data_IF_844283616369
#
_entry.id   IF_844283616369
#
_cell.length_a   1.000
_cell.length_b   1.000
_cell.length_c   1.000
_cell.angle_alpha   90.00
_cell.angle_beta   90.00
_cell.angle_gamma   90.00
#
_symmetry.space_group_name_H-M   'P 1'
#
loop_
_entity.id
_entity.type
_entity.pdbx_description
1 polymer ?
#
# COMPACT_ATOMS: atom_id res chain seq x y z
N UNK A 1 15.33 16.55 -0.09
CA UNK A 1 14.48 16.46 -1.13
C UNK A 1 14.67 17.53 -1.91
N UNK A 2 13.88 17.77 -3.04
CA UNK A 2 13.75 18.84 -3.74
C UNK A 2 12.57 19.86 -2.88
N UNK A 3 12.89 20.98 -2.52
CA UNK A 3 11.25 21.49 -1.81
C UNK A 3 10.13 21.79 -2.10
N UNK A 4 9.54 21.43 -3.69
CA UNK A 4 8.07 20.89 -3.74
C UNK A 4 8.20 19.89 -3.58
N UNK A 5 8.96 18.43 -3.62
CA UNK A 5 8.92 17.49 -3.13
C UNK A 5 8.34 17.31 -1.94
N UNK A 6 9.33 18.33 -0.63
CA UNK A 6 8.72 18.46 0.24
C UNK A 6 7.52 18.72 0.95
N UNK A 7 7.09 20.17 0.18
CA UNK A 7 5.96 20.82 -0.25
C UNK A 7 4.65 19.48 -0.56
N UNK A 8 4.86 18.92 -1.31
CA UNK A 8 3.57 18.14 -1.81
C UNK A 8 3.38 16.58 -0.63
N UNK A 9 4.92 16.61 -0.29
CA UNK A 9 4.56 15.26 0.94
C UNK A 9 4.11 16.21 2.31
N UNK A 10 4.39 17.09 2.43
CA UNK A 10 3.62 17.50 3.79
C UNK A 10 1.87 17.81 3.14
N UNK A 11 1.82 17.95 2.30
CA UNK A 11 0.30 18.34 2.06
C UNK A 11 -0.30 16.51 2.22
N UNK A 12 0.37 15.66 1.13
CA UNK A 12 -0.36 14.41 1.62
C UNK A 12 -0.19 13.52 2.88
N UNK A 13 0.55 13.95 3.30
CA UNK A 13 0.65 13.71 5.28
C UNK A 13 -0.58 14.10 5.72
N UNK A 14 -0.75 15.63 5.45
CA UNK A 14 -1.70 16.29 6.06
C UNK A 14 -3.53 15.70 5.53
N UNK A 15 -3.40 15.36 4.11
CA UNK A 15 -4.13 14.78 3.71
C UNK A 15 -5.12 13.45 4.29
N UNK A 16 -3.86 12.30 4.56
CA UNK A 16 -3.81 11.32 5.44
C UNK A 16 -4.53 11.48 7.06
N UNK A 17 -3.98 12.50 7.47
CA UNK A 17 -4.34 12.77 8.76
C UNK A 17 -5.76 13.07 8.67
N UNK A 18 -6.25 13.55 7.40
CA UNK A 18 -7.74 14.56 7.81
C UNK A 18 -8.66 12.94 7.08
N UNK A 19 -8.52 11.49 7.11
CA UNK A 19 -9.29 10.37 6.43
C UNK A 19 -9.26 10.96 4.77
N UNK A 20 -8.41 11.23 4.15
CA UNK A 20 -8.68 11.72 2.81
C UNK A 20 -7.27 10.35 1.82
N UNK A 21 -8.14 9.94 0.49
CA UNK A 21 -7.25 9.24 -0.50
C UNK A 21 -6.28 10.32 -0.69
N UNK A 22 -4.75 9.70 -1.21
CA UNK A 22 -4.40 10.42 -1.00
C UNK A 22 -2.89 9.40 -2.51
N UNK A 23 -2.32 9.99 -3.32
CA UNK A 23 -1.32 9.49 -4.20
C UNK A 23 0.18 9.42 -4.26
N UNK A 24 1.13 8.17 -3.86
CA UNK A 24 2.44 8.55 -3.76
C UNK A 24 2.75 7.54 -5.25
N UNK A 25 4.05 7.99 -5.65
CA UNK A 25 5.03 7.05 -6.09
C UNK A 25 5.61 5.77 -5.26
N UNK A 26 5.47 4.72 -6.02
CA UNK A 26 6.06 3.18 -5.31
C UNK A 26 7.12 2.60 -6.03
N UNK A 27 7.70 1.53 -6.55
CA UNK A 27 8.62 0.65 -6.85
C UNK A 27 8.33 1.04 -8.68
N UNK A 28 7.03 1.13 -9.04
CA UNK A 28 6.75 0.98 -10.39
C UNK A 28 6.06 2.03 -10.77
N UNK A 29 4.85 1.96 -10.40
CA UNK A 29 3.88 2.78 -10.76
C UNK A 29 3.17 3.50 -9.72
N UNK A 30 2.28 4.85 -9.44
CA UNK A 30 2.06 5.23 -8.71
C UNK A 30 0.83 4.42 -7.88
N UNK A 31 0.87 4.63 -6.71
CA UNK A 31 -0.24 3.85 -5.25
C UNK A 31 -1.46 5.03 -5.41
N UNK A 32 -2.88 4.75 -5.37
CA UNK A 32 -3.44 5.04 -4.20
C UNK A 32 -3.02 4.50 -2.75
N UNK A 33 -3.40 5.08 -1.77
CA UNK A 33 -3.46 4.88 -0.22
C UNK A 33 -4.29 5.51 0.10
N UNK A 34 -4.82 5.15 1.72
CA UNK A 34 -5.40 6.15 2.97
C UNK A 34 -4.81 5.38 4.07
N UNK A 35 -5.62 5.71 5.57
CA UNK A 35 -5.15 5.53 6.43
C UNK A 35 -5.95 3.68 6.50
N UNK A 36 -5.27 2.78 6.96
CA UNK A 36 -5.86 1.92 7.03
C UNK A 36 -6.83 1.44 7.84
N UNK A 37 -6.53 2.62 9.50
CA UNK A 37 -7.93 2.24 10.29
C UNK A 37 -8.89 3.45 10.12
N UNK A 38 -8.96 4.15 9.10
CA UNK A 38 -10.28 4.75 9.03
C UNK A 38 -11.20 4.11 7.92
N UNK A 39 -12.02 3.77 8.14
CA UNK A 39 -13.29 2.65 7.38
C UNK A 39 -13.97 4.09 6.61
N UNK A 40 -13.89 5.18 6.57
CA UNK A 40 -14.49 6.21 5.80
C UNK A 40 -13.25 6.48 4.89
N UNK A 41 -12.12 6.54 4.81
CA UNK A 41 -11.32 6.57 4.28
C UNK A 41 -11.06 5.23 2.96
N UNK A 42 -11.08 3.60 3.71
CA UNK A 42 -10.87 2.61 2.76
C UNK A 42 -12.48 3.23 2.09
N UNK A 43 -13.61 3.25 2.43
CA UNK A 43 -14.93 2.93 1.64
C UNK A 43 -14.44 3.76 0.24
N UNK A 44 -14.27 5.04 0.51
CA UNK A 44 -14.13 6.26 -0.49
C UNK A 44 -12.63 5.82 -0.92
N UNK A 45 -11.60 5.16 -1.17
CA UNK A 45 -10.69 4.53 -1.78
C UNK A 45 -11.47 3.03 -2.91
N UNK A 46 -12.04 2.49 -2.19
CA UNK A 46 -13.02 1.65 -2.76
C UNK A 46 -14.17 1.79 -3.87
N UNK A 47 -14.79 3.12 -3.56
CA UNK A 47 -15.72 4.03 -4.37
C UNK A 47 -14.62 4.24 -5.72
N UNK A 48 -13.68 4.74 -5.53
CA UNK A 48 -12.99 5.72 -6.08
C UNK A 48 -12.42 5.04 -7.76
N UNK A 49 -12.13 3.21 -6.75
CA UNK A 49 -11.57 2.27 -7.49
C UNK A 49 -12.54 1.74 -8.02
N UNK A 50 -13.99 1.80 -7.67
CA UNK A 50 -14.90 1.00 -8.28
C UNK A 50 -14.75 -0.72 -7.83
N UNK A 51 -14.13 -0.64 -6.78
CA UNK A 51 -13.55 -2.19 -6.04
C UNK A 51 -14.78 -2.59 -4.80
N UNK A 52 -14.94 -4.06 -5.29
CA UNK A 52 -15.43 -4.90 -3.76
C UNK A 52 -15.00 -5.27 -2.84
N UNK A 53 -14.99 -4.51 -1.59
CA UNK A 53 -14.11 -4.74 -0.50
C UNK A 53 -13.66 -6.27 -0.64
N UNK A 54 -15.12 -7.25 -0.75
CA UNK A 54 -14.69 -8.37 -0.44
C UNK A 54 -13.44 -9.01 -0.95
N UNK A 55 -12.50 -8.32 -1.77
CA UNK A 55 -11.00 -8.76 -2.71
C UNK A 55 -10.07 -8.73 -1.78
N UNK A 56 -10.19 -7.88 -0.48
CA UNK A 56 -9.10 -7.24 0.21
C UNK A 56 -8.32 -6.30 -0.07
N UNK A 57 -7.48 -5.87 0.13
CA UNK A 57 -6.45 -4.54 -0.02
C UNK A 57 -5.21 -4.94 0.58
N UNK A 58 -4.36 -4.11 -0.13
CA UNK A 58 -2.89 -4.38 0.06
C UNK A 58 -2.45 -3.27 1.40
N UNK A 59 -1.51 -3.89 2.50
CA UNK A 59 -1.18 -2.66 3.37
C UNK A 59 -0.07 -1.97 2.89
N UNK A 60 0.59 -1.70 2.56
CA UNK A 60 2.23 -1.18 2.54
C UNK A 60 3.33 -0.25 4.19
N UNK A 61 4.03 -0.75 4.76
CA UNK A 61 4.75 -0.05 5.47
C UNK A 61 6.10 0.28 5.02
N UNK A 62 6.87 0.54 5.79
CA UNK A 62 8.26 0.79 6.06
C UNK A 62 9.31 0.17 6.56
N UNK A 63 8.61 -0.78 7.20
CA UNK A 63 9.51 -1.77 8.67
C UNK A 63 8.20 -2.68 8.87
N UNK A 64 8.12 -4.40 9.35
CA UNK A 64 8.24 -4.84 9.84
C UNK A 64 6.35 -4.69 10.97
N UNK A 65 6.89 -4.19 11.85
CA UNK A 65 6.77 -3.21 13.23
C UNK A 65 5.36 -2.80 13.39
N UNK A 66 5.10 -1.86 11.85
CA UNK A 66 4.25 -1.29 11.32
C UNK A 66 3.11 -2.21 11.03
N UNK A 67 3.33 -3.51 10.76
CA UNK A 67 2.21 -4.54 10.41
C UNK A 67 1.74 -5.12 11.34
N UNK A 68 2.66 -5.56 12.60
CA UNK A 68 1.90 -6.00 13.66
C UNK A 68 0.69 -6.17 13.99
N UNK A 69 0.14 -4.69 14.06
CA UNK A 69 -1.20 -4.32 14.40
C UNK A 69 -2.37 -5.30 13.52
N UNK A 70 -2.08 -5.95 12.50
CA UNK A 70 -2.77 -6.13 11.57
C UNK A 70 -3.00 -7.70 11.29
N UNK A 71 -1.24 -8.06 11.52
CA UNK A 71 -0.80 -9.68 11.22
C UNK A 71 -0.63 -10.35 12.07
N UNK A 72 -1.17 -11.77 12.09
CA UNK A 72 -0.76 -12.80 13.21
C UNK A 72 0.34 -13.52 13.05
N UNK A 73 1.22 -12.76 13.24
CA UNK A 73 3.02 -13.21 13.12
C UNK A 73 2.85 -14.39 13.96
N UNK A 74 2.05 -14.73 14.49
CA UNK A 74 2.22 -15.94 15.77
C UNK A 74 2.21 -17.26 15.23
N UNK A 75 1.24 -17.25 13.76
CA UNK A 75 1.03 -18.05 12.85
C UNK A 75 1.96 -18.95 11.80
N UNK A 76 3.16 -17.98 11.95
CA UNK A 76 4.07 -18.33 10.96
C UNK A 76 5.71 -19.36 11.88
N UNK A 77 5.79 -20.36 11.34
CA UNK A 77 6.78 -20.96 11.64
C UNK A 77 8.25 -19.84 11.69
N UNK A 78 9.17 -20.05 12.06
CA UNK A 78 10.40 -19.88 12.32
C UNK A 78 11.18 -20.11 10.60
N UNK A 79 11.25 -21.04 9.91
CA UNK A 79 11.87 -20.91 8.82
C UNK A 79 10.72 -20.23 7.70
N UNK A 80 9.34 -20.09 7.77
CA UNK A 80 8.47 -19.38 7.27
C UNK A 80 8.51 -17.50 7.27
N UNK A 81 8.85 -17.42 8.70
CA UNK A 81 9.52 -16.26 9.02
C UNK A 81 10.89 -15.70 8.23
N UNK A 82 11.96 -16.22 8.95
CA UNK A 82 12.77 -15.61 8.21
C UNK A 82 13.21 -15.76 6.40
N UNK A 83 12.24 -16.93 5.41
CA UNK A 83 11.78 -16.68 4.41
C UNK A 83 11.39 -15.18 4.07
N UNK A 84 10.25 -14.11 4.64
CA UNK A 84 9.46 -14.03 4.53
C UNK A 84 10.61 -12.44 4.59
N UNK A 85 11.11 -12.45 5.52
CA UNK A 85 12.07 -11.50 5.65
C UNK A 85 13.29 -11.63 5.03
N UNK A 86 13.59 -12.29 4.43
CA UNK A 86 14.73 -12.21 3.62
C UNK A 86 14.30 -11.76 1.86
N UNK A 87 12.67 -11.67 1.65
CA UNK A 87 12.35 -11.11 0.50
C UNK A 87 12.51 -9.36 0.64
N UNK A 88 12.32 -8.91 2.43
CA UNK A 88 11.97 -7.15 2.62
C UNK A 88 13.47 -6.98 3.41
N UNK A 89 13.12 -5.15 3.05
CA UNK A 89 12.40 -4.51 2.08
C UNK A 89 12.31 -5.09 0.86
N UNK A 90 11.35 -4.93 -0.40
CA UNK A 90 11.81 -5.54 -1.82
C UNK A 90 10.19 -5.26 -2.36
N UNK A 91 9.74 -5.68 -3.40
CA UNK A 91 8.96 -5.42 -3.99
C UNK A 91 8.24 -6.77 -4.42
N UNK A 92 8.38 -7.98 -2.84
CA UNK A 92 6.97 -9.10 -2.79
C UNK A 92 6.04 -8.81 -1.41
N UNK A 93 4.63 -8.81 -1.70
CA UNK A 93 4.08 -8.59 -1.10
C UNK A 93 3.53 -10.61 -0.41
N UNK A 94 3.51 -10.31 0.31
CA UNK A 94 2.98 -11.94 1.43
C UNK A 94 1.56 -11.38 1.72
N UNK A 95 0.66 -12.33 1.55
CA UNK A 95 -0.52 -13.08 2.12
C UNK A 95 -0.52 -13.46 3.27
N UNK A 96 -0.52 -12.64 4.80
CA UNK A 96 -0.03 -13.02 5.80
C UNK A 96 -1.43 -13.73 6.98
N UNK A 97 -1.76 -14.60 7.53
CA UNK A 97 -2.27 -14.98 8.68
C UNK A 97 -2.77 -13.62 9.20
N UNK A 98 -3.96 -12.89 9.24
CA UNK A 98 -4.84 -11.61 9.54
C UNK A 98 -4.89 -11.99 11.56
N UNK A 99 -4.95 -10.73 12.24
CA UNK A 99 -5.06 -10.88 13.10
C UNK A 99 -6.84 -10.97 13.27
N UNK A 100 -7.62 -11.60 14.10
CA UNK A 100 -8.59 -11.40 14.66
C UNK A 100 -9.54 -9.87 14.66
N UNK A 101 -9.15 -9.07 15.46
CA UNK A 101 -9.04 -7.69 14.93
C UNK A 101 -8.95 -6.99 13.90
N UNK A 102 -8.38 -7.62 12.67
CA UNK A 102 -8.17 -6.63 11.55
C UNK A 102 -9.59 -6.65 10.86
N UNK A 103 -9.94 -5.50 10.44
CA UNK A 103 -10.78 -4.70 9.82
C UNK A 103 -11.21 -5.59 8.43
N UNK A 104 -12.84 -5.64 8.27
CA UNK A 104 -13.35 -6.70 7.28
C UNK A 104 -12.82 -5.76 5.80
N UNK A 105 -12.80 -4.35 6.40
CA UNK A 105 -12.78 -3.98 4.88
C UNK A 105 -11.30 -3.54 4.30
N UNK A 106 -10.31 -4.67 5.19
CA UNK A 106 -8.54 -4.43 4.68
C UNK A 106 -8.63 -6.17 3.85
N UNK A 107 -9.09 -6.88 4.86
CA UNK A 107 -9.07 -8.19 4.49
C UNK A 107 -10.42 -9.12 3.36
N UNK A 108 -10.81 -8.11 3.58
CA UNK A 108 -12.03 -8.61 2.81
C UNK A 108 -12.98 -10.51 3.36
N UNK A 109 -13.21 -11.11 2.59
CA UNK A 109 -13.76 -11.87 2.65
C UNK A 109 -12.62 -13.33 3.70
N UNK A 110 -11.61 -13.07 3.83
CA UNK A 110 -10.71 -13.59 3.92
C UNK A 110 -10.01 -13.61 5.10
N UNK A 111 -9.29 -14.85 5.98
CA UNK A 111 -9.16 -14.67 7.36
C UNK A 111 -7.45 -14.54 7.28
N UNK A 112 -6.88 -13.50 5.88
CA UNK A 112 -5.45 -13.02 5.81
C UNK A 112 -5.45 -11.72 5.14
N UNK A 113 -4.76 -11.25 4.86
CA UNK A 113 -4.13 -9.85 4.89
C UNK A 113 -2.94 -9.99 3.76
N UNK A 114 -3.24 -9.07 3.01
CA UNK A 114 -1.73 -8.90 2.11
C UNK A 114 -1.22 -7.60 2.71
N UNK A 115 -0.03 -8.19 2.72
CA UNK A 115 1.21 -7.26 3.15
C UNK A 115 2.41 -6.93 2.52
N UNK A 116 3.30 -5.94 2.39
CA UNK A 116 4.26 -5.21 1.96
C UNK A 116 5.17 -4.33 2.73
N UNK A 117 6.37 -4.80 2.90
CA UNK A 117 7.62 -3.88 3.45
C UNK A 117 8.20 -3.55 2.22
N UNK A 118 7.89 -2.24 2.33
CA UNK A 118 8.79 -1.33 0.56
C UNK A 118 10.23 -0.84 0.77
N UNK A 119 11.00 -1.41 -0.48
CA UNK A 119 12.73 -0.55 -0.56
C UNK A 119 12.28 0.33 -0.75
N UNK A 120 10.84 1.52 -1.17
CA UNK A 120 11.10 2.68 -1.96
C UNK A 120 10.91 4.12 -0.65
N UNK A 121 11.76 4.76 -1.30
CA UNK A 121 12.54 5.28 0.50
C UNK A 121 11.32 6.66 0.36
N UNK A 122 10.54 6.73 -0.45
CA UNK A 122 9.44 7.98 -0.45
C UNK A 122 8.16 6.95 -0.01
N UNK A 123 8.22 6.08 -0.32
CA UNK A 123 6.90 5.28 0.58
C UNK A 123 7.24 4.92 2.51
N UNK A 124 8.40 4.58 2.36
CA UNK A 124 9.26 4.57 3.92
C UNK A 124 8.69 6.00 4.62
N UNK A 125 9.30 6.89 3.88
CA UNK A 125 9.33 8.10 4.62
C UNK A 125 8.18 8.93 4.75
N UNK A 126 6.90 7.98 4.37
CA UNK A 126 5.49 8.54 4.29
C UNK A 126 5.04 8.01 5.17
N UNK A 127 5.44 6.48 5.16
CA UNK A 127 4.86 5.60 6.39
C UNK A 127 5.08 5.60 7.40
N UNK A 128 6.69 6.26 7.36
CA UNK A 128 7.56 6.71 9.04
C UNK A 128 6.87 7.82 9.67
N UNK A 129 6.55 9.01 8.88
CA UNK A 129 6.38 10.40 9.12
C UNK A 129 5.10 10.57 9.22
N UNK A 130 3.86 9.10 8.92
CA UNK A 130 2.49 9.06 9.15
C UNK A 130 2.52 8.15 10.60
N UNK A 131 3.40 7.63 10.30
CA UNK A 131 3.43 6.46 11.97
C UNK A 131 2.47 5.40 11.70
N UNK A 132 2.29 4.69 10.84
CA UNK A 132 1.42 3.67 10.26
C UNK A 132 1.32 3.09 8.94
N UNK A 133 1.43 1.98 8.65
CA UNK A 133 1.29 1.30 6.83
C UNK A 133 0.07 2.25 6.66
N UNK A 134 0.17 2.22 5.12
CA UNK A 134 -1.04 2.83 4.29
C UNK A 134 -1.55 0.98 3.56
N UNK A 135 -2.98 1.73 3.42
CA UNK A 135 -3.94 0.71 2.45
C UNK A 135 -3.25 1.73 1.38
N UNK A 136 -3.09 0.37 -0.09
CA UNK A 136 -2.37 0.57 -1.42
C UNK A 136 -3.20 -0.34 -2.35
N UNK A 137 -3.33 0.32 -3.40
CA UNK A 137 -3.51 0.35 -5.08
C UNK A 137 -3.22 1.16 -5.80
N UNK A 138 -3.14 0.31 -7.47
CA UNK A 138 -2.63 1.13 -8.14
C UNK A 138 -3.45 2.50 -8.56
N UNK A 139 -2.56 3.36 -8.84
CA UNK A 139 -2.86 4.44 -8.99
C UNK A 139 -3.76 4.29 -10.67
N UNK A 140 -5.04 4.31 -10.50
CA UNK A 140 -6.03 4.61 -12.01
C UNK A 140 -6.92 4.34 -11.87
N UNK A 141 -8.50 5.19 -12.43
CA UNK A 141 -9.54 4.93 -12.57
C UNK A 141 -9.44 3.07 -13.01
N UNK A 142 -10.74 2.82 -13.23
CA UNK A 142 -11.07 1.22 -13.35
C UNK A 142 -10.94 1.01 -14.53
N UNK A 143 -10.42 0.22 -15.24
CA UNK A 143 -10.26 -0.09 -16.95
C UNK A 143 -9.02 1.00 -17.64
N UNK A 144 -8.51 1.52 -16.79
CA UNK A 144 -7.56 2.91 -17.09
C UNK A 144 -6.25 2.05 -16.82
N UNK A 145 -4.91 2.38 -17.46
CA UNK A 145 -3.79 2.02 -17.17
C UNK A 145 -2.98 3.13 -15.66
N UNK A 146 -2.14 2.32 -14.82
CA UNK A 146 -2.01 3.03 -13.69
C UNK A 146 -0.82 4.10 -14.03
N UNK A 147 -1.23 5.32 -13.58
CA UNK A 147 -0.38 6.50 -13.27
C UNK A 147 1.15 6.28 -12.86
N UNK A 148 1.99 6.63 -13.69
CA UNK A 148 3.71 6.74 -13.77
C UNK A 148 4.24 8.26 -13.53
N UNK A 149 3.24 8.92 -13.64
CA UNK A 149 3.67 10.62 -12.93
C UNK A 149 2.69 11.11 -12.13
N UNK A 150 3.04 12.06 -11.29
CA UNK A 150 1.78 12.98 -10.55
C UNK A 150 0.79 13.96 -11.58
N UNK A 151 1.23 14.12 -12.83
CA UNK A 151 0.69 14.49 -13.51
C UNK A 151 -0.31 13.68 -14.30
N UNK A 152 -0.24 12.11 -14.62
CA UNK A 152 -0.98 11.21 -15.02
C UNK A 152 -1.95 11.09 -13.45
N UNK A 153 -1.67 11.04 -12.46
CA UNK A 153 -2.57 11.05 -11.59
C UNK A 153 -3.55 12.74 -11.28
N UNK A 154 -3.21 13.50 -11.58
CA UNK A 154 -3.87 14.85 -11.61
C UNK A 154 -4.90 14.24 -12.79
N UNK A 155 -4.74 14.11 -14.08
CA UNK A 155 -5.39 13.96 -15.12
C UNK A 155 -6.51 13.06 -14.86
N UNK A 156 -5.98 11.81 -14.12
CA UNK A 156 -6.84 10.74 -13.72
C UNK A 156 -8.20 11.16 -12.61
N UNK A 157 -7.54 12.10 -12.12
CA UNK A 157 -8.04 12.35 -10.57
C UNK A 157 -8.53 13.59 -9.94
N UNK A 158 -7.98 14.50 -10.93
CA UNK A 158 -8.74 15.73 -11.16
C UNK A 158 -7.13 16.48 -10.35
N UNK A 159 -7.15 17.98 -10.66
CA UNK A 159 -6.21 18.69 -10.68
C UNK A 159 -5.55 18.79 -8.89
N UNK A 160 -6.49 18.99 -7.95
CA UNK A 160 -7.01 19.21 -6.51
C UNK A 160 -6.35 17.39 -5.60
N UNK A 161 -6.34 16.59 -6.60
CA UNK A 161 -6.24 15.82 -5.54
C UNK A 161 -4.61 15.14 -4.76
N UNK A 162 -4.95 15.05 -3.50
CA UNK A 162 -3.09 14.89 -2.97
C UNK A 162 -2.23 14.27 -3.17
N UNK A 163 -1.09 14.47 -3.76
CA UNK A 163 -0.39 13.57 -4.94
C UNK A 163 1.43 13.88 -4.37
N UNK A 164 1.51 13.13 -4.09
CA UNK A 164 3.66 13.34 -3.84
C UNK A 164 4.12 13.63 -4.87
N UNK A 165 4.60 14.62 -5.44
CA UNK A 165 5.05 15.35 -6.70
C UNK A 165 7.17 14.80 -6.80
N UNK A 166 7.09 13.33 -7.02
CA UNK A 166 8.20 12.39 -7.23
C UNK A 166 8.17 11.04 -8.46
N UNK A 167 9.12 10.72 -8.63
CA UNK A 167 9.32 9.78 -9.91
C UNK A 167 9.00 8.24 -8.86
N UNK A 168 8.92 7.53 -9.75
CA UNK A 168 8.68 5.82 -9.58
C UNK A 168 10.16 5.46 -9.23
N UNK A 169 10.29 4.22 -8.37
CA UNK A 169 11.81 3.32 -8.84
C UNK A 169 11.96 2.92 -9.70
N UNK A 170 11.30 2.73 -10.63
CA UNK A 170 11.78 2.61 -12.65
C UNK A 170 11.38 0.92 -12.45
N UNK A 171 10.81 0.35 -11.60
CA UNK A 171 10.57 -1.44 -11.96
C UNK A 171 9.27 -0.83 -13.38
N UNK A 172 9.10 -2.32 -13.98
CA UNK A 172 8.58 -2.24 -14.97
C UNK A 172 6.96 -2.72 -14.06
N UNK A 173 6.94 -3.70 -13.94
CA UNK A 173 6.24 -4.79 -13.32
C UNK A 173 5.65 -4.36 -12.19
N UNK A 174 4.30 -5.07 -11.69
CA UNK A 174 4.11 -4.69 -10.25
C UNK A 174 4.15 -5.78 -8.92
N UNK A 175 4.09 -5.82 -7.73
CA UNK A 175 4.80 -6.71 -7.18
C UNK A 175 4.53 -8.08 -7.53
N UNK A 176 5.27 -8.82 -6.90
CA UNK A 176 4.71 -10.68 -6.73
C UNK A 176 3.94 -10.92 -5.27
N UNK A 177 3.03 -11.54 -5.38
CA UNK A 177 2.25 -11.53 -4.32
C UNK A 177 2.38 -13.15 -4.64
N UNK A 178 2.79 -13.62 -3.32
CA UNK A 178 2.96 -15.08 -2.22
C UNK A 178 1.76 -15.17 -1.23
N UNK A 179 1.75 -16.89 -1.34
CA UNK A 179 1.52 -17.20 0.64
C UNK A 179 2.65 -16.83 1.84
N UNK A 180 2.04 -16.52 2.70
CA UNK A 180 3.28 -16.48 3.52
C UNK A 180 4.00 -17.76 4.01
N UNK A 181 2.16 -18.51 4.26
CA UNK A 181 2.43 -19.74 4.80
C UNK A 181 3.13 -20.96 4.53
N UNK A 182 2.73 -21.28 2.88
CA UNK A 182 2.84 -22.24 2.24
C UNK A 182 4.41 -21.83 0.90
N UNK A 183 4.20 -20.45 1.03
CA UNK A 183 5.34 -20.01 -0.09
C UNK A 183 4.21 -19.89 -1.96
N UNK A 184 3.45 -20.12 -1.99
CA UNK A 184 2.57 -20.27 -2.98
C UNK A 184 2.52 -19.17 -3.91
N UNK A 185 2.48 -19.16 -5.45
CA UNK A 185 2.86 -17.72 -6.11
C UNK A 185 1.26 -17.77 -6.57
N UNK A 186 0.86 -16.52 -6.00
CA UNK A 186 -0.44 -16.30 -6.41
C UNK A 186 -0.62 -15.32 -7.60
N UNK A 187 0.52 -14.66 -7.46
CA UNK A 187 0.80 -13.56 -8.82
C UNK A 187 2.12 -13.37 -8.96
N UNK A 188 2.82 -13.18 -10.31
CA UNK A 188 4.06 -13.04 -10.85
C UNK A 188 4.32 -11.75 -11.10
N UNK A 189 5.39 -10.73 -10.43
CA UNK A 189 5.77 -9.58 -10.46
C UNK A 189 6.67 -9.31 -11.97
#
# INVERSE_FOLDING_TARGET
MKKEQESSLANVLNALKNEKVVAYPTEAVFGLGCDPDSELAVHALLDLKQRQWEKGLILIAANYEQLLPYVDDAKLSGERREEVFSYWPGPVTWVMPAKATTPQWLRGRFSTIAVRVSDHPLVQTLCLQFGKPLVSTSANLSGLEPCRTAQEVRLQFGDAFPVVDAEVGGRLNPSEIRDALTGELFRQG
#
